data_IF_545221289933
#
_entry.id   IF_545221289933
#
_cell.length_a   1.000
_cell.length_b   1.000
_cell.length_c   1.000
_cell.angle_alpha   90.00
_cell.angle_beta   90.00
_cell.angle_gamma   90.00
#
_symmetry.space_group_name_H-M   'P 1'
#
loop_
_entity.id
_entity.type
_entity.pdbx_description
1 polymer ?
#
# COMPACT_ATOMS: atom_id res chain seq x y z
N UNK A 1 16.56 11.87 13.22
CA UNK A 1 15.44 11.03 12.60
C UNK A 1 14.19 12.28 12.89
N UNK A 2 13.81 12.71 11.32
CA UNK A 2 12.89 13.42 11.42
C UNK A 2 11.50 12.82 12.01
N UNK A 3 11.17 13.55 12.88
CA UNK A 3 9.87 13.05 12.86
C UNK A 3 8.62 13.71 12.14
N UNK A 4 7.61 12.11 12.33
CA UNK A 4 6.40 12.83 11.09
C UNK A 4 6.07 13.96 11.12
N UNK A 5 5.05 14.81 10.40
CA UNK A 5 4.38 15.35 10.77
C UNK A 5 2.61 15.18 10.70
N UNK A 6 2.13 15.55 12.10
CA UNK A 6 0.91 15.23 12.20
C UNK A 6 -0.10 15.12 11.07
N UNK A 7 0.22 15.91 9.76
CA UNK A 7 -0.97 16.11 8.92
C UNK A 7 -0.88 14.94 7.68
N UNK A 8 0.85 14.45 7.86
CA UNK A 8 1.31 13.55 6.92
C UNK A 8 1.07 11.95 7.93
N UNK A 9 1.32 12.37 9.09
CA UNK A 9 0.64 10.59 9.79
C UNK A 9 -0.91 10.23 10.01
N UNK A 10 -1.39 11.41 9.90
CA UNK A 10 -2.84 11.43 9.43
C UNK A 10 -3.68 10.88 7.90
N UNK A 11 -3.00 11.42 6.92
CA UNK A 11 -3.16 11.16 5.93
C UNK A 11 -2.60 9.50 5.30
N UNK A 12 -2.00 8.97 6.31
CA UNK A 12 -1.88 7.60 6.08
C UNK A 12 -2.75 6.79 7.24
N UNK A 13 -3.18 7.44 8.10
CA UNK A 13 -4.19 6.53 8.29
C UNK A 13 -5.39 6.31 8.37
N UNK A 14 -5.74 7.47 7.47
CA UNK A 14 -6.74 7.51 6.59
C UNK A 14 -6.75 6.80 5.54
N UNK A 15 -5.85 6.86 4.90
CA UNK A 15 -5.03 5.75 3.51
C UNK A 15 -5.59 4.21 4.02
N UNK A 16 -5.21 4.20 5.12
CA UNK A 16 -4.94 2.69 5.79
C UNK A 16 -6.75 2.02 6.04
N UNK A 17 -7.57 2.77 6.37
CA UNK A 17 -8.90 3.29 6.92
C UNK A 17 -9.56 2.73 5.59
N UNK A 18 -9.33 3.27 4.42
CA UNK A 18 -9.85 3.49 3.11
C UNK A 18 -9.67 2.19 2.17
N UNK A 19 -8.05 1.36 2.60
CA UNK A 19 -7.94 0.29 1.90
C UNK A 19 -8.28 -0.73 3.02
N UNK A 20 -9.25 -0.71 3.59
CA UNK A 20 -9.53 -1.71 4.57
C UNK A 20 -11.38 -2.09 4.10
N UNK A 21 -11.91 -1.01 3.50
CA UNK A 21 -13.41 -0.81 2.86
C UNK A 21 -13.05 -0.93 1.54
N UNK A 22 -14.62 -1.06 0.73
CA UNK A 22 -15.22 -2.21 0.07
C UNK A 22 -15.06 -0.74 -1.04
N UNK A 23 -14.93 0.57 -0.61
CA UNK A 23 -15.09 1.59 -1.58
C UNK A 23 -14.00 2.23 -2.22
N UNK A 24 -13.45 1.62 -3.51
CA UNK A 24 -12.38 1.82 -4.42
C UNK A 24 -11.87 3.27 -4.71
N UNK A 25 -13.10 3.93 -5.05
CA UNK A 25 -13.01 5.30 -4.87
C UNK A 25 -12.70 6.31 -4.16
N UNK A 26 -12.66 5.75 -2.40
CA UNK A 26 -12.51 6.38 -1.18
C UNK A 26 -10.84 6.24 -1.79
N UNK A 27 -10.20 4.75 -1.74
CA UNK A 27 -8.97 4.55 -1.47
C UNK A 27 -8.38 5.28 -2.81
N UNK A 28 -8.66 5.42 -4.07
CA UNK A 28 -8.09 6.67 -5.37
C UNK A 28 -8.05 7.92 -5.14
N UNK A 29 -9.06 8.20 -4.51
CA UNK A 29 -9.11 9.46 -3.63
C UNK A 29 -7.37 10.47 -3.25
N UNK A 30 -7.07 9.34 -2.58
CA UNK A 30 -5.66 9.70 -1.51
C UNK A 30 -4.44 9.83 -3.13
N UNK A 31 -4.80 9.59 -4.17
CA UNK A 31 -3.67 9.46 -5.46
C UNK A 31 -4.28 10.88 -6.02
N UNK A 32 -3.30 11.41 -6.55
CA UNK A 32 -3.03 12.38 -7.95
C UNK A 32 -3.57 12.23 -9.45
N UNK A 33 -4.07 12.64 -10.22
CA UNK A 33 -5.00 11.99 -11.50
C UNK A 33 -4.03 11.92 -12.10
N UNK A 34 -2.76 11.77 -12.11
CA UNK A 34 -1.94 11.09 -12.51
C UNK A 34 -0.70 10.73 -11.32
N UNK A 35 0.04 9.38 -11.48
CA UNK A 35 1.35 9.23 -10.55
C UNK A 35 1.30 8.19 -11.15
N UNK A 36 2.95 7.95 -10.69
CA UNK A 36 3.77 7.41 -11.13
C UNK A 36 3.78 6.01 -9.50
N UNK A 37 3.78 4.42 -10.54
CA UNK A 37 3.42 3.37 -9.59
C UNK A 37 4.54 2.91 -10.28
N UNK A 38 5.80 2.37 -9.39
CA UNK A 38 7.29 1.63 -9.18
C UNK A 38 7.18 0.40 -8.11
N UNK A 39 7.72 -0.60 -9.04
CA UNK A 39 7.58 -1.47 -8.24
C UNK A 39 8.88 -2.28 -8.64
N UNK A 40 9.34 -3.64 -8.67
CA UNK A 40 10.57 -4.08 -8.59
C UNK A 40 10.53 -4.73 -10.42
N UNK A 41 9.32 -4.61 -10.85
CA UNK A 41 9.22 -4.92 -12.37
C UNK A 41 8.89 -4.27 -13.11
N UNK A 42 8.54 -3.13 -12.53
CA UNK A 42 7.66 -2.00 -13.88
C UNK A 42 7.70 -0.67 -13.24
N UNK A 43 7.50 0.35 -14.16
CA UNK A 43 7.56 1.65 -13.76
C UNK A 43 6.57 2.07 -14.66
N UNK A 44 5.47 2.75 -14.28
CA UNK A 44 4.32 3.70 -15.30
C UNK A 44 3.43 4.67 -14.42
N UNK A 45 2.93 5.32 -15.49
CA UNK A 45 1.97 6.28 -15.06
C UNK A 45 0.93 5.66 -15.10
N UNK A 46 0.31 6.16 -13.93
CA UNK A 46 -1.47 5.13 -13.74
C UNK A 46 -2.10 6.60 -13.58
N UNK A 47 -3.49 6.37 -14.64
CA UNK A 47 -4.75 7.12 -14.44
C UNK A 47 -5.18 7.10 -13.84
N UNK A 48 -6.36 7.41 -13.04
CA UNK A 48 -7.63 7.71 -11.97
C UNK A 48 -8.34 5.99 -12.61
N UNK A 49 -8.59 5.52 -14.12
CA UNK A 49 -9.31 5.06 -14.37
C UNK A 49 -8.87 3.49 -14.43
N UNK A 50 -7.23 3.70 -14.64
CA UNK A 50 -6.21 2.43 -14.60
C UNK A 50 -6.20 2.02 -12.97
N UNK A 51 -6.18 3.20 -12.03
CA UNK A 51 -5.87 2.37 -10.93
C UNK A 51 -7.53 1.99 -10.24
N UNK A 52 -8.26 2.61 -10.63
CA UNK A 52 -9.90 1.70 -9.76
C UNK A 52 -10.39 0.75 -10.99
N UNK A 53 -9.06 0.29 -11.65
CA UNK A 53 -9.76 -0.87 -12.45
C UNK A 53 -8.69 -2.07 -11.60
N UNK A 54 -7.75 -1.33 -10.99
CA UNK A 54 -6.77 -1.81 -10.26
C UNK A 54 -6.89 -2.38 -8.89
N UNK A 55 -7.42 -1.68 -8.37
CA UNK A 55 -7.65 -1.98 -6.94
C UNK A 55 -8.45 -2.86 -6.77
N UNK A 56 -9.82 -3.53 -7.03
CA UNK A 56 -10.05 -4.93 -6.90
C UNK A 56 -9.80 -6.19 -7.45
N UNK A 57 -8.48 -6.44 -7.87
CA UNK A 57 -7.92 -7.23 -8.36
C UNK A 57 -6.69 -7.37 -7.49
N UNK A 58 -6.09 -6.37 -6.99
CA UNK A 58 -5.41 -5.86 -5.48
C UNK A 58 -5.88 -6.72 -4.26
N UNK A 59 -7.39 -6.45 -4.36
CA UNK A 59 -7.99 -7.19 -2.85
C UNK A 59 -8.72 -8.38 -3.59
N UNK A 60 -8.53 -9.05 -4.34
CA UNK A 60 -8.56 -10.22 -4.28
C UNK A 60 -7.11 -11.13 -4.72
N UNK A 61 -6.24 -10.42 -4.53
CA UNK A 61 -4.78 -10.88 -4.53
C UNK A 61 -4.64 -11.10 -2.76
N UNK A 62 -5.43 -10.24 -2.19
CA UNK A 62 -5.02 -10.43 -0.36
C UNK A 62 -6.06 -11.45 -0.12
N UNK A 63 -7.28 -11.27 -0.42
CA UNK A 63 -7.55 -12.26 -0.12
C UNK A 63 -7.99 -14.18 -0.70
N UNK A 64 -7.03 -14.03 -1.59
CA UNK A 64 -6.24 -15.25 -1.87
C UNK A 64 -5.18 -15.66 -0.92
N UNK A 65 -4.53 -15.17 -0.13
CA UNK A 65 -3.44 -15.42 0.73
C UNK A 65 -4.22 -15.92 2.52
N UNK A 66 -5.46 -15.06 2.06
CA UNK A 66 -5.75 -14.82 3.56
C UNK A 66 -5.83 -13.81 4.51
N UNK A 67 -5.49 -12.67 3.86
CA UNK A 67 -4.82 -11.41 4.35
C UNK A 67 -6.29 -10.27 4.01
N UNK A 68 -7.01 -10.01 5.13
CA UNK A 68 -7.80 -8.66 5.06
C UNK A 68 -7.07 -7.47 4.97
N UNK A 69 -5.96 -7.25 4.19
CA UNK A 69 -5.22 -6.34 4.15
C UNK A 69 -3.74 -5.57 5.05
N UNK A 70 -3.65 -4.48 5.11
CA UNK A 70 -1.93 -3.92 5.80
C UNK A 70 -2.66 -2.82 6.61
N UNK A 71 -1.70 -2.77 7.91
CA UNK A 71 -1.27 -2.23 8.94
C UNK A 71 -0.07 -1.21 9.02
N UNK A 72 -0.64 -0.14 9.10
CA UNK A 72 0.81 1.00 9.23
C UNK A 72 1.37 0.19 10.41
N UNK A 73 2.72 0.01 10.29
CA UNK A 73 3.67 -0.68 11.55
C UNK A 73 4.38 0.86 11.82
N UNK A 74 5.22 1.07 11.12
CA UNK A 74 6.46 2.30 11.17
C UNK A 74 6.31 2.94 9.68
N UNK A 75 6.35 4.44 9.90
CA UNK A 75 6.73 5.89 9.24
C UNK A 75 7.35 6.76 9.23
N UNK A 76 8.17 7.10 8.38
CA UNK A 76 9.30 8.31 8.65
C UNK A 76 8.80 9.15 7.14
N UNK A 77 9.58 10.56 7.82
CA UNK A 77 9.07 11.61 6.64
C UNK A 77 10.33 12.10 6.42
N UNK A 78 10.54 12.85 4.89
CA UNK A 78 11.77 13.60 4.85
C UNK A 78 11.03 14.57 3.83
N UNK A 79 10.80 16.17 4.43
CA UNK A 79 10.41 17.31 3.69
C UNK A 79 11.04 17.46 2.46
N UNK A 80 10.95 17.34 1.05
CA UNK A 80 11.61 17.90 0.15
C UNK A 80 11.73 19.44 -0.17
N UNK A 81 10.55 19.79 -0.62
CA UNK A 81 10.40 21.69 -0.18
C UNK A 81 8.86 22.12 0.12
N UNK A 82 8.43 23.05 -0.19
CA UNK A 82 6.82 23.81 0.07
C UNK A 82 5.77 22.79 -0.30
N UNK A 83 6.00 22.37 -1.23
CA UNK A 83 5.07 21.32 -2.16
C UNK A 83 4.98 19.79 -1.66
N UNK A 84 6.19 19.71 -1.18
CA UNK A 84 6.44 17.59 -1.81
C UNK A 84 6.67 17.43 -0.44
N UNK A 85 6.64 16.12 -0.09
CA UNK A 85 7.28 15.38 1.19
C UNK A 85 7.85 13.49 1.24
N UNK A 86 8.70 13.32 1.08
CA UNK A 86 9.11 11.63 0.93
C UNK A 86 8.55 11.16 2.16
N UNK A 87 7.82 9.74 2.05
CA UNK A 87 7.39 8.79 3.23
C UNK A 87 7.81 7.71 3.21
N UNK A 88 8.50 7.16 3.69
CA UNK A 88 8.87 6.12 3.96
C UNK A 88 7.81 5.22 5.18
N UNK A 89 7.52 3.64 4.67
CA UNK A 89 5.88 3.25 5.31
C UNK A 89 6.52 1.69 5.62
N UNK A 90 6.34 1.29 6.51
CA UNK A 90 6.34 -0.05 6.74
C UNK A 90 4.98 -1.06 7.06
N UNK A 91 4.37 -2.19 6.21
CA UNK A 91 2.78 -2.40 6.42
C UNK A 91 3.20 -3.59 6.76
N UNK A 92 2.07 -4.39 7.88
CA UNK A 92 2.39 -5.49 8.54
C UNK A 92 1.11 -6.25 7.95
N UNK A 93 1.16 -7.11 7.06
CA UNK A 93 0.19 -7.99 6.32
C UNK A 93 -0.35 -8.57 7.84
N UNK A 94 -1.76 -8.44 7.40
CA UNK A 94 -2.68 -8.64 8.58
C UNK A 94 -3.21 -10.00 7.82
N UNK A 95 -3.38 -11.14 8.36
CA UNK A 95 -3.83 -12.60 8.30
C UNK A 95 -5.27 -12.82 9.06
N UNK A 96 -6.18 -13.78 8.60
CA UNK A 96 -7.65 -13.81 8.94
C UNK A 96 -7.01 -14.96 9.89
N UNK A 97 -7.73 -15.07 10.68
CA UNK A 97 -7.57 -16.75 11.86
C UNK A 97 -6.01 -16.70 12.43
N UNK A 98 -4.89 -17.29 12.43
CA UNK A 98 -3.71 -17.28 13.53
C UNK A 98 -2.49 -16.94 12.86
N UNK A 99 -2.39 -15.70 13.18
CA UNK A 99 -1.00 -14.78 12.86
C UNK A 99 -0.13 -15.84 12.90
N UNK A 100 0.58 -15.34 11.94
CA UNK A 100 2.24 -16.24 11.15
C UNK A 100 2.85 -16.13 12.76
N UNK A 101 3.65 -16.62 12.53
CA UNK A 101 4.84 -17.24 13.36
C UNK A 101 5.53 -15.91 13.23
N UNK A 102 6.11 -15.68 12.14
CA UNK A 102 6.85 -14.30 11.59
C UNK A 102 5.65 -13.37 10.77
N UNK A 103 6.01 -11.68 11.28
CA UNK A 103 5.14 -11.09 10.74
C UNK A 103 5.27 -10.64 9.23
N UNK A 104 4.89 -10.59 8.40
CA UNK A 104 5.65 -9.99 7.17
C UNK A 104 5.20 -8.44 7.06
N UNK A 105 6.48 -7.84 6.44
CA UNK A 105 6.19 -6.72 6.17
C UNK A 105 6.56 -6.23 5.13
N UNK A 106 5.63 -5.29 4.65
CA UNK A 106 5.78 -4.54 2.77
C UNK A 106 6.10 -3.23 3.23
N UNK A 107 7.56 -3.37 2.33
CA UNK A 107 7.88 -1.37 2.56
C UNK A 107 7.34 -0.54 1.13
N UNK A 108 7.20 0.51 1.73
CA UNK A 108 7.04 1.27 0.16
C UNK A 108 6.76 2.64 0.62
N UNK A 109 7.55 3.36 -0.23
CA UNK A 109 7.87 4.55 -0.98
C UNK A 109 6.87 5.43 -1.45
N UNK A 110 6.72 6.83 -0.85
CA UNK A 110 5.56 7.45 -1.44
C UNK A 110 6.09 9.07 -1.67
N UNK A 111 6.18 9.50 -2.60
CA UNK A 111 6.07 11.07 -2.76
C UNK A 111 4.95 11.83 -2.64
N UNK A 112 3.85 12.50 -1.63
CA UNK A 112 3.16 13.32 -1.85
C UNK A 112 3.81 14.50 -2.20
N UNK A 113 2.43 15.46 -2.80
CA UNK A 113 2.08 16.48 -3.19
C UNK A 113 0.91 17.65 -2.63
N UNK A 114 1.31 18.65 -2.42
CA UNK A 114 0.75 19.22 -1.52
C UNK A 114 -0.44 19.92 -2.85
N UNK A 115 -1.81 19.72 -2.78
CA UNK A 115 -2.44 20.10 -4.07
C UNK A 115 -3.84 20.73 -3.10
N UNK A 116 -4.73 22.09 -3.86
CA UNK A 116 -5.32 22.26 -3.37
C UNK A 116 -5.52 22.32 -1.46
N UNK A 117 -4.27 22.60 -1.08
CA UNK A 117 -4.64 22.31 0.65
C UNK A 117 -4.59 21.02 1.26
N UNK A 118 -4.48 20.32 0.15
CA UNK A 118 -4.73 18.85 0.32
C UNK A 118 -3.70 17.55 -0.13
N UNK A 119 -3.14 16.54 0.91
CA UNK A 119 -1.56 15.59 0.31
C UNK A 119 -2.43 14.55 -0.90
N UNK A 120 -1.58 14.44 -1.70
CA UNK A 120 -2.10 13.54 -2.89
C UNK A 120 -0.89 12.67 -3.15
N UNK A 121 -0.89 11.46 -3.47
CA UNK A 121 0.32 10.55 -3.67
C UNK A 121 0.54 10.94 -5.21
N UNK A 122 1.59 11.07 -5.50
CA UNK A 122 2.23 11.49 -6.97
C UNK A 122 3.28 9.99 -7.64
N UNK A 123 4.06 9.94 -6.78
CA UNK A 123 4.65 8.49 -6.40
C UNK A 123 4.22 7.53 -5.39
N UNK A 124 3.89 6.35 -5.98
CA UNK A 124 4.28 4.73 -5.15
C UNK A 124 4.90 3.89 -5.61
N UNK A 125 6.20 3.76 -4.81
CA UNK A 125 7.39 3.07 -4.92
C UNK A 125 6.93 1.63 -3.95
N UNK A 126 6.50 0.08 -4.88
CA UNK A 126 6.36 -1.10 -3.94
C UNK A 126 7.77 -1.89 -3.48
N UNK A 127 8.37 -1.91 -2.85
CA UNK A 127 9.77 -2.42 -3.02
C UNK A 127 9.43 -3.90 -2.98
N UNK A 128 8.63 -4.47 -2.86
CA UNK A 128 8.69 -6.10 -2.88
C UNK A 128 7.65 -6.29 -4.91
N UNK A 129 8.27 -7.33 -4.66
CA UNK A 129 7.14 -8.30 -6.22
C UNK A 129 6.32 -8.97 -5.17
N UNK A 130 4.73 -7.46 -5.21
CA UNK A 130 4.06 -8.59 -4.41
C UNK A 130 3.19 -9.48 -5.22
N UNK A 131 3.29 -10.15 -6.50
CA UNK A 131 3.01 -10.94 -7.31
C UNK A 131 3.58 -12.47 -7.02
N UNK A 132 5.34 -12.28 -7.05
CA UNK A 132 5.88 -13.24 -6.22
C UNK A 132 5.53 -13.64 -4.51
N UNK A 133 5.68 -12.53 -4.23
CA UNK A 133 5.12 -12.98 -2.32
C UNK A 133 3.96 -13.75 -2.53
N UNK A 134 3.05 -13.32 -2.83
CA UNK A 134 1.69 -13.83 -2.68
C UNK A 134 1.94 -15.10 -3.27
N UNK A 135 2.44 -15.19 -4.32
CA UNK A 135 2.46 -16.52 -5.12
C UNK A 135 2.62 -17.59 -3.85
N UNK A 136 4.09 -17.19 -3.50
CA UNK A 136 4.75 -18.28 -2.59
C UNK A 136 4.24 -18.36 -1.62
N UNK A 137 3.45 -17.48 -1.09
CA UNK A 137 2.35 -17.71 0.23
C UNK A 137 1.04 -18.33 -0.22
N UNK A 138 0.59 -18.51 -0.72
CA UNK A 138 -0.70 -18.92 -1.43
C UNK A 138 -0.15 -20.23 -1.90
N UNK A 139 0.99 -20.41 -2.55
CA UNK A 139 1.60 -22.10 -2.75
C UNK A 139 1.69 -22.65 -1.55
N UNK A 140 2.66 -22.42 -0.54
CA UNK A 140 2.48 -22.70 0.89
C UNK A 140 1.37 -23.22 1.22
N UNK A 141 -0.05 -22.34 1.51
CA UNK A 141 -1.76 -22.66 1.83
C UNK A 141 -1.84 -23.39 1.01
N UNK A 142 -1.88 -23.28 0.02
CA UNK A 142 -2.61 -24.40 -0.98
C UNK A 142 -1.88 -26.04 -1.05
N UNK A 143 -0.47 -26.32 -0.25
CA UNK A 143 0.13 -27.26 -0.26
C UNK A 143 -0.23 -28.43 0.85
N UNK A 144 -0.33 -27.13 1.71
CA UNK A 144 -0.62 -27.71 3.41
C UNK A 144 -2.25 -27.64 3.01
N UNK A 145 -3.14 -27.39 2.68
CA UNK A 145 -4.45 -27.73 1.79
C UNK A 145 -4.66 -29.21 1.25
N UNK A 146 -3.52 -29.35 0.53
CA UNK A 146 -4.19 -30.66 -0.13
C UNK A 146 -2.92 -31.90 0.75
N UNK A 147 -2.33 -31.38 1.32
CA UNK A 147 -1.50 -32.68 2.26
C UNK A 147 -2.73 -33.22 3.67
N UNK A 148 -3.91 -32.12 3.51
CA UNK A 148 -4.38 -32.57 5.11
C UNK A 148 -5.80 -32.72 4.52
#
# INVERSE_FOLDING_TARGET
>A
MTSVRPDVRDFFQRYQSAGKGPDSEALASFFADVFMSLDPNSAAAVSPQALLAALPRRRQLFESIGSDGLELADISEMPVDDLHTLVRTSWRLRMRGQAPRDPIFLLSTFILRREDGAWRIVLYLNHQDLNKLFSELGGDHGRRAAAG
#
